data_IF_712472071796
#
_entry.id   IF_712472071796
#
_cell.length_a   1.000
_cell.length_b   1.000
_cell.length_c   1.000
_cell.angle_alpha   90.00
_cell.angle_beta   90.00
_cell.angle_gamma   90.00
#
_symmetry.space_group_name_H-M   'P 1'
#
loop_
_entity.id
_entity.type
_entity.pdbx_description
1 polymer ?
#
# COMPACT_ATOMS: atom_id res chain seq x y z
N UNK A 1 21.88 -7.73 -73.81
CA UNK A 1 21.76 -9.06 -73.02
C UNK A 1 23.01 -8.73 -71.51
N UNK A 2 22.27 -8.84 -70.36
CA UNK A 2 22.39 -9.79 -69.42
C UNK A 2 23.45 -9.90 -68.62
N UNK A 3 23.73 -9.64 -67.79
CA UNK A 3 23.33 -10.03 -66.29
C UNK A 3 24.26 -9.37 -65.04
N UNK A 4 23.97 -8.49 -64.25
CA UNK A 4 24.61 -8.42 -63.01
C UNK A 4 24.07 -9.72 -62.47
N UNK A 5 25.02 -9.98 -61.23
CA UNK A 5 24.18 -10.79 -60.41
C UNK A 5 24.83 -10.23 -58.79
N UNK A 6 23.86 -9.72 -57.61
CA UNK A 6 23.57 -10.03 -56.53
C UNK A 6 25.19 -9.75 -55.71
N UNK A 7 25.20 -8.90 -55.20
CA UNK A 7 25.98 -8.49 -54.00
C UNK A 7 24.65 -7.77 -53.10
N UNK A 8 23.89 -8.76 -52.60
CA UNK A 8 23.18 -8.43 -50.86
C UNK A 8 22.50 -9.06 -50.93
N UNK A 9 22.17 -9.87 -50.10
CA UNK A 9 21.85 -11.30 -49.38
C UNK A 9 21.89 -11.72 -48.09
N UNK A 10 22.23 -10.99 -47.15
CA UNK A 10 22.33 -11.34 -45.60
C UNK A 10 22.21 -9.92 -45.26
N UNK A 11 21.31 -9.15 -44.48
CA UNK A 11 21.72 -7.97 -44.03
C UNK A 11 20.33 -7.55 -43.26
N UNK A 12 19.27 -7.60 -43.53
CA UNK A 12 18.25 -7.00 -42.28
C UNK A 12 17.24 -8.32 -41.47
N UNK A 13 17.84 -9.55 -41.93
CA UNK A 13 17.12 -10.12 -41.04
C UNK A 13 17.09 -10.12 -39.21
N UNK A 14 18.31 -9.56 -38.68
CA UNK A 14 18.64 -9.87 -37.13
C UNK A 14 18.38 -8.52 -36.97
N UNK A 15 17.72 -7.20 -37.60
CA UNK A 15 18.49 -5.67 -37.33
C UNK A 15 16.57 -5.95 -36.68
N UNK A 16 15.98 -6.69 -36.88
CA UNK A 16 14.22 -6.60 -36.87
C UNK A 16 13.98 -6.62 -35.51
N UNK A 17 14.67 -7.87 -34.95
CA UNK A 17 14.12 -8.42 -33.19
C UNK A 17 14.44 -7.37 -32.19
N UNK A 18 15.09 -6.61 -32.53
CA UNK A 18 15.35 -5.86 -30.88
C UNK A 18 14.20 -4.50 -31.04
N UNK A 19 13.24 -3.60 -31.99
CA UNK A 19 12.69 -2.77 -31.68
C UNK A 19 11.47 -3.31 -31.25
N UNK A 20 10.82 -4.33 -31.33
CA UNK A 20 9.45 -4.69 -30.62
C UNK A 20 9.40 -5.26 -29.65
N UNK A 21 10.25 -5.13 -28.36
CA UNK A 21 10.10 -5.58 -26.99
C UNK A 21 10.19 -4.79 -26.58
N UNK A 22 9.15 -4.43 -25.98
CA UNK A 22 8.76 -2.98 -25.10
C UNK A 22 10.23 -3.65 -23.97
N UNK A 23 10.87 -3.28 -23.21
CA UNK A 23 11.04 -3.90 -21.83
C UNK A 23 10.30 -4.05 -20.78
N UNK A 24 10.05 -5.05 -20.29
CA UNK A 24 8.72 -5.64 -19.09
C UNK A 24 9.79 -5.03 -18.28
N UNK A 25 9.12 -3.62 -17.91
CA UNK A 25 9.73 -3.20 -16.74
C UNK A 25 8.68 -3.34 -16.21
N UNK A 26 9.23 -4.55 -15.28
CA UNK A 26 8.11 -5.22 -14.16
C UNK A 26 8.74 -4.26 -13.04
N UNK A 27 8.20 -3.06 -13.03
CA UNK A 27 7.87 -2.63 -11.42
C UNK A 27 6.93 -3.23 -10.57
N UNK A 28 7.83 -4.46 -10.01
CA UNK A 28 7.08 -5.56 -8.66
C UNK A 28 7.00 -3.91 -8.28
N UNK A 29 6.10 -3.38 -8.14
CA UNK A 29 5.74 -2.74 -6.31
C UNK A 29 6.73 -3.24 -5.31
N UNK A 30 7.53 -2.35 -4.39
CA UNK A 30 7.84 -3.48 -3.54
C UNK A 30 7.23 -2.71 -2.61
N UNK A 31 6.51 -3.85 -2.56
CA UNK A 31 5.09 -4.19 -1.47
C UNK A 31 5.91 -3.57 -0.15
N UNK A 32 6.06 -2.88 0.50
CA UNK A 32 6.78 -2.19 1.66
C UNK A 32 6.19 -3.52 2.63
N UNK A 33 7.13 -4.06 3.30
CA UNK A 33 7.07 -5.16 4.25
C UNK A 33 6.09 -4.91 5.50
N UNK A 34 4.86 -4.50 5.93
CA UNK A 34 4.40 -3.95 7.01
C UNK A 34 4.39 -5.35 7.56
N UNK A 35 5.25 -6.26 7.25
CA UNK A 35 4.81 -7.31 8.37
C UNK A 35 6.35 -7.45 9.69
N UNK A 36 6.59 -6.61 9.66
CA UNK A 36 7.98 -6.38 10.47
C UNK A 36 8.18 -5.15 10.67
N UNK A 37 8.37 -4.85 12.27
CA UNK A 37 8.90 -3.70 13.15
C UNK A 37 10.26 -2.48 12.16
N UNK A 38 10.45 -3.24 11.48
CA UNK A 38 11.51 -2.26 10.48
C UNK A 38 10.83 -1.65 9.34
N UNK A 39 9.92 -2.47 8.75
CA UNK A 39 9.70 -1.90 7.22
C UNK A 39 8.69 -0.92 8.19
N UNK A 40 7.80 -0.94 9.12
CA UNK A 40 6.66 -0.18 9.52
C UNK A 40 7.38 1.14 9.79
N UNK A 41 8.61 1.03 10.40
CA UNK A 41 9.68 2.28 11.09
C UNK A 41 9.88 3.04 9.91
N UNK A 42 10.11 2.53 8.38
CA UNK A 42 10.51 3.17 7.56
C UNK A 42 9.62 4.05 6.67
N UNK A 43 8.41 4.41 7.08
CA UNK A 43 7.36 4.85 6.55
C UNK A 43 7.19 6.11 7.23
N UNK A 44 7.49 7.26 6.36
CA UNK A 44 7.87 8.83 6.14
C UNK A 44 6.91 9.46 5.75
N UNK A 45 5.79 8.37 4.86
CA UNK A 45 4.42 9.15 4.32
C UNK A 45 3.31 9.36 5.18
N UNK A 46 3.06 10.02 6.02
CA UNK A 46 1.83 10.57 6.55
C UNK A 46 0.57 9.88 6.26
N UNK A 47 0.06 9.77 4.98
CA UNK A 47 -0.64 9.47 3.72
C UNK A 47 -1.06 7.63 4.28
N UNK A 48 0.47 7.20 3.62
CA UNK A 48 0.75 5.98 3.89
C UNK A 48 0.86 5.33 5.01
N UNK A 49 1.46 6.25 6.58
CA UNK A 49 1.35 5.32 7.90
C UNK A 49 -0.05 5.32 8.23
N UNK A 50 -1.21 5.86 7.60
CA UNK A 50 -2.58 6.20 7.78
C UNK A 50 -3.33 4.74 7.24
N UNK A 51 -2.69 4.37 6.16
CA UNK A 51 -3.60 3.23 5.40
C UNK A 51 -3.31 1.92 6.35
N UNK A 52 -4.73 1.12 6.54
CA UNK A 52 -5.06 0.08 7.33
C UNK A 52 -3.86 -1.12 6.87
N UNK A 53 -3.36 -1.44 8.04
CA UNK A 53 -2.16 -2.34 7.85
C UNK A 53 -3.27 -3.76 7.47
N UNK A 54 -2.83 -4.23 5.81
CA UNK A 54 -3.67 -5.56 5.77
C UNK A 54 -2.94 -6.37 5.82
N UNK A 55 -2.84 -7.59 6.54
CA UNK A 55 -2.25 -8.71 6.34
C UNK A 55 -2.67 -9.62 5.75
N UNK A 56 -2.31 -10.10 4.68
CA UNK A 56 -3.33 -10.77 3.71
C UNK A 56 -3.65 -12.20 4.16
N UNK A 57 -3.24 -13.02 4.75
CA UNK A 57 -3.94 -14.07 5.69
C UNK A 57 -5.06 -13.63 7.22
N UNK A 58 -5.01 -12.32 7.41
CA UNK A 58 -6.03 -11.44 8.19
C UNK A 58 -7.21 -11.41 7.49
N UNK A 59 -6.80 -10.71 6.21
CA UNK A 59 -7.86 -9.65 5.18
C UNK A 59 -8.51 -11.11 4.72
N UNK A 60 -8.07 -12.14 4.24
CA UNK A 60 -8.39 -13.11 3.65
C UNK A 60 -9.93 -13.81 4.37
N UNK A 61 -9.34 -14.05 5.91
CA UNK A 61 -10.32 -14.70 6.70
C UNK A 61 -11.55 -13.57 7.67
N UNK A 62 -10.98 -12.40 7.46
CA UNK A 62 -12.07 -11.76 7.91
C UNK A 62 -13.32 -11.81 7.59
N UNK A 63 -14.16 -12.38 5.98
CA UNK A 63 -15.39 -12.82 5.67
C UNK A 63 -15.92 -14.04 6.50
N UNK A 64 -15.32 -14.24 7.64
CA UNK A 64 -15.39 -15.74 8.37
C UNK A 64 -16.00 -14.93 9.94
N UNK A 65 -15.69 -13.75 10.38
CA UNK A 65 -16.47 -13.52 11.30
C UNK A 65 -17.30 -12.19 11.20
N UNK A 66 -18.21 -11.54 12.14
CA UNK A 66 -18.38 -10.54 12.24
C UNK A 66 -17.75 -9.31 11.99
N UNK A 67 -18.32 -8.32 11.81
CA UNK A 67 -17.90 -7.11 11.34
C UNK A 67 -16.74 -6.41 12.32
N UNK A 68 -15.46 -6.36 12.03
CA UNK A 68 -14.37 -5.97 13.66
C UNK A 68 -14.83 -4.32 13.75
N UNK A 69 -15.16 -3.67 13.82
CA UNK A 69 -15.16 -2.34 13.29
C UNK A 69 -16.32 -1.79 13.77
N UNK A 70 -17.53 -2.07 14.48
CA UNK A 70 -18.68 -2.24 14.84
C UNK A 70 -18.74 -1.24 15.95
N UNK A 71 -18.86 0.22 16.82
CA UNK A 71 -18.51 0.31 18.20
C UNK A 71 -19.42 -0.42 18.64
N UNK A 72 -18.99 -0.54 20.18
CA UNK A 72 -19.79 -1.21 21.22
C UNK A 72 -20.45 -0.12 21.58
N UNK A 73 -21.97 -0.69 21.95
CA UNK A 73 -22.54 0.42 22.47
C UNK A 73 -22.67 0.12 24.11
N UNK A 74 -22.53 0.87 24.86
CA UNK A 74 -22.65 1.11 26.70
C UNK A 74 -24.14 0.87 27.18
N UNK A 75 -24.53 -0.46 27.73
CA UNK A 75 -25.98 -0.77 28.18
C UNK A 75 -26.40 0.06 28.73
N UNK A 76 -27.72 0.32 28.50
CA UNK A 76 -28.24 1.73 29.42
C UNK A 76 -28.24 1.76 31.21
N UNK A 77 -28.42 0.15 31.11
CA UNK A 77 -28.52 0.20 32.78
C UNK A 77 -26.80 -0.20 33.34
N UNK A 78 -26.00 -0.08 32.82
CA UNK A 78 -24.30 -0.10 32.99
C UNK A 78 -24.11 1.30 33.58
N UNK A 79 -24.51 1.46 34.92
CA UNK A 79 -23.85 3.07 35.38
C UNK A 79 -22.55 3.27 35.38
N UNK A 80 -21.54 2.11 35.70
CA UNK A 80 -20.56 2.54 36.11
C UNK A 80 -19.69 2.84 34.98
N UNK A 81 -20.15 1.84 33.82
CA UNK A 81 -19.61 2.39 32.26
C UNK A 81 -19.90 3.61 31.88
N UNK A 82 -20.91 4.23 31.85
CA UNK A 82 -21.83 5.24 32.01
C UNK A 82 -21.34 6.74 32.37
N UNK A 83 -20.46 6.43 33.87
CA UNK A 83 -19.52 7.46 34.37
C UNK A 83 -18.96 7.31 34.02
N UNK A 84 -17.72 6.19 33.63
CA UNK A 84 -16.31 6.30 33.30
C UNK A 84 -16.31 7.18 32.08
N UNK A 85 -17.56 6.66 30.95
CA UNK A 85 -17.59 7.44 29.93
C UNK A 85 -18.09 9.00 29.70
N UNK A 86 -18.62 9.54 30.59
CA UNK A 86 -18.81 10.74 31.02
C UNK A 86 -17.83 11.49 31.35
N UNK A 87 -16.56 10.84 32.41
CA UNK A 87 -15.84 11.49 32.43
C UNK A 87 -14.64 11.62 31.36
N UNK A 88 -14.43 10.61 30.70
CA UNK A 88 -13.40 10.97 29.79
C UNK A 88 -13.84 11.49 28.35
N UNK A 89 -15.20 11.56 28.31
CA UNK A 89 -15.47 11.54 26.12
C UNK A 89 -15.54 13.24 26.14
N UNK A 90 -15.55 13.89 26.71
CA UNK A 90 -14.90 15.44 26.48
C UNK A 90 -13.51 15.92 26.20
N UNK A 91 -12.26 14.69 26.76
CA UNK A 91 -10.99 15.17 26.41
C UNK A 91 -10.60 14.23 25.80
N UNK A 92 -11.61 13.26 24.89
CA UNK A 92 -11.01 13.17 23.74
C UNK A 92 -10.79 13.97 22.31
N UNK A 93 -10.09 13.66 21.64
CA UNK A 93 -9.63 14.61 20.63
C UNK A 93 -10.73 14.17 19.61
N UNK A 94 -11.82 15.40 19.12
CA UNK A 94 -12.41 14.69 17.36
C UNK A 94 -11.86 14.86 16.32
N UNK A 95 -10.58 15.68 16.49
CA UNK A 95 -9.76 16.11 15.29
C UNK A 95 -8.59 15.32 15.55
N UNK A 96 -7.94 14.47 14.87
CA UNK A 96 -6.72 13.85 15.14
C UNK A 96 -6.13 14.23 13.66
N UNK A 97 -4.84 15.19 13.83
CA UNK A 97 -4.23 15.59 12.60
C UNK A 97 -2.98 14.62 12.00
N UNK A 98 -3.17 14.77 11.04
CA UNK A 98 -1.45 13.54 10.80
C UNK A 98 -0.43 14.13 10.82
N UNK A 99 0.82 13.50 10.86
CA UNK A 99 2.02 13.91 11.40
C UNK A 99 2.35 14.88 10.11
N UNK A 100 2.95 16.16 10.41
CA UNK A 100 3.10 16.88 9.79
C UNK A 100 5.26 16.55 9.95
N UNK A 101 5.58 15.79 8.33
CA UNK A 101 7.12 15.25 8.14
C UNK A 101 8.47 16.84 9.23
N UNK A 102 9.14 16.27 9.87
CA UNK A 102 10.23 17.45 10.20
C UNK A 102 10.61 17.25 8.91
N UNK A 103 11.08 18.44 7.98
CA UNK A 103 12.16 18.58 7.07
C UNK A 103 13.24 18.88 7.34
N UNK A 104 13.36 19.38 8.95
CA UNK A 104 14.43 19.65 9.26
C UNK A 104 15.58 18.84 9.77
N UNK A 105 15.10 17.22 10.07
CA UNK A 105 15.98 16.26 10.27
C UNK A 105 16.73 15.51 9.67
N UNK A 106 17.78 16.50 8.76
CA UNK A 106 18.45 15.67 7.67
C UNK A 106 20.25 15.70 8.04
#
# INVERSE_FOLDING_TARGET
MMLFPVLFQLGPLLAVIFLQHPPLANTAAIEMDRTTEQGDASIIDPDQECTPCNHAPVTNQLKSFPPVWEPASILPEDSAALAAWNSISATIPTSIAKKVPDVTAA
#
